data_IF_584320480612
#
_entry.id   IF_584320480612
#
_cell.length_a   1.000
_cell.length_b   1.000
_cell.length_c   1.000
_cell.angle_alpha   90.00
_cell.angle_beta   90.00
_cell.angle_gamma   90.00
#
_symmetry.space_group_name_H-M   'P 1'
#
loop_
_entity.id
_entity.type
_entity.pdbx_description
1 polymer ?
#
# COMPACT_ATOMS: atom_id res chain seq x y z
N UNK A 1 9.71 -5.68 -9.30
CA UNK A 1 10.88 -4.89 -9.65
C UNK A 1 11.44 -4.34 -8.96
N UNK A 2 12.60 -3.49 -8.45
CA UNK A 2 13.48 -2.96 -7.63
C UNK A 2 12.12 -1.80 -7.44
N UNK A 3 12.16 -1.24 -6.08
CA UNK A 3 11.69 -0.02 -5.82
C UNK A 3 12.82 1.20 -5.88
N UNK A 4 13.11 2.13 -6.59
CA UNK A 4 14.13 2.96 -6.39
C UNK A 4 14.10 4.34 -5.55
N UNK A 5 14.00 3.42 -4.13
CA UNK A 5 13.83 4.56 -3.20
C UNK A 5 14.51 4.29 -2.03
N UNK A 6 15.89 4.16 -2.41
CA UNK A 6 16.99 3.41 -1.64
C UNK A 6 17.37 4.10 0.02
N UNK A 7 16.72 5.48 0.22
CA UNK A 7 16.87 6.22 1.53
C UNK A 7 15.79 5.94 2.12
N UNK A 8 14.72 5.51 1.77
CA UNK A 8 13.86 5.29 2.56
C UNK A 8 13.66 3.66 2.82
N UNK A 9 14.34 3.06 1.76
CA UNK A 9 14.13 1.56 2.39
C UNK A 9 15.37 0.97 3.42
N UNK A 10 16.83 2.18 3.22
CA UNK A 10 17.00 1.60 4.38
C UNK A 10 16.95 2.20 5.87
N UNK A 11 16.53 3.31 5.88
CA UNK A 11 15.81 4.11 6.76
C UNK A 11 14.70 3.21 7.56
N UNK A 12 13.72 2.85 6.73
CA UNK A 12 12.58 1.52 6.96
C UNK A 12 13.49 0.29 7.86
N UNK A 13 14.43 -0.22 6.87
CA UNK A 13 15.01 -1.24 7.27
C UNK A 13 15.72 -1.25 9.23
N UNK A 14 16.32 0.14 9.38
CA UNK A 14 17.01 0.25 10.05
C UNK A 14 16.07 0.35 11.09
N UNK A 15 14.76 1.07 10.91
CA UNK A 15 13.76 1.07 12.31
C UNK A 15 12.89 -0.41 12.06
N UNK A 16 12.93 -1.57 11.26
CA UNK A 16 12.47 -2.89 11.16
C UNK A 16 13.49 -3.46 12.25
N UNK A 17 14.59 -3.31 11.98
CA UNK A 17 15.86 -3.68 13.35
C UNK A 17 15.78 -3.41 14.26
N UNK A 18 15.49 -2.22 14.72
CA UNK A 18 15.50 -1.82 15.74
C UNK A 18 14.41 -2.07 16.42
N UNK A 19 12.86 -2.61 16.06
CA UNK A 19 11.37 -2.58 16.36
C UNK A 19 12.17 -4.25 16.99
N UNK A 20 12.50 -5.06 16.22
CA UNK A 20 12.81 -6.15 16.00
C UNK A 20 13.70 -6.50 17.44
N UNK A 21 14.61 -5.93 17.37
CA UNK A 21 15.54 -5.96 18.32
C UNK A 21 14.31 -5.60 20.14
N UNK A 22 14.14 -4.67 19.86
CA UNK A 22 13.05 -4.08 20.88
C UNK A 22 12.19 -5.06 21.68
N UNK A 23 12.00 -5.93 20.58
CA UNK A 23 10.77 -6.95 20.79
C UNK A 23 11.46 -8.31 21.30
N UNK A 24 13.13 -8.82 20.96
CA UNK A 24 13.44 -10.12 21.41
C UNK A 24 13.91 -9.28 22.80
N UNK A 25 14.32 -8.21 23.13
CA UNK A 25 15.01 -8.12 24.50
C UNK A 25 13.87 -7.48 25.73
N UNK A 26 12.65 -7.71 24.84
CA UNK A 26 11.51 -7.32 25.71
C UNK A 26 11.51 -6.09 26.66
N UNK A 27 12.16 -4.64 25.72
CA UNK A 27 12.18 -3.79 26.07
C UNK A 27 10.99 -2.72 25.95
N UNK A 28 9.91 -3.15 25.53
CA UNK A 28 8.89 -2.73 24.64
C UNK A 28 7.91 -2.41 26.16
N UNK A 29 7.45 -2.91 26.82
CA UNK A 29 7.20 -2.33 28.05
C UNK A 29 7.87 -1.15 28.78
N UNK A 30 8.82 -0.48 27.91
CA UNK A 30 9.69 0.59 28.79
C UNK A 30 9.38 1.75 28.17
N UNK A 31 8.82 1.91 26.88
CA UNK A 31 7.69 2.70 25.67
C UNK A 31 6.40 3.23 26.20
N UNK A 32 5.71 4.38 26.28
CA UNK A 32 4.82 5.02 26.85
C UNK A 32 3.56 4.20 25.32
N UNK A 33 4.04 3.84 24.05
CA UNK A 33 3.20 2.98 23.05
C UNK A 33 3.98 1.65 22.76
N UNK A 34 3.39 0.53 22.56
CA UNK A 34 3.86 -0.71 22.22
C UNK A 34 4.27 -0.40 20.41
N UNK A 35 5.33 -0.59 20.08
CA UNK A 35 6.14 -0.79 18.66
C UNK A 35 5.33 -1.99 18.13
N UNK A 36 4.44 -1.97 17.21
CA UNK A 36 3.73 -2.47 15.74
C UNK A 36 5.05 -3.17 15.00
N UNK A 37 4.00 -4.51 14.95
CA UNK A 37 5.40 -5.17 14.08
C UNK A 37 4.76 -5.04 12.80
N UNK A 38 6.05 -5.35 11.75
CA UNK A 38 5.47 -5.13 10.40
C UNK A 38 4.85 -6.53 9.96
N UNK A 39 3.65 -6.47 9.26
CA UNK A 39 3.16 -8.29 9.23
C UNK A 39 2.95 -7.65 7.38
N UNK A 40 3.43 -8.58 6.83
CA UNK A 40 3.65 -8.86 5.51
C UNK A 40 2.33 -9.12 4.72
N UNK A 41 1.05 -9.55 6.07
CA UNK A 41 -0.15 -10.03 5.44
C UNK A 41 -1.50 -8.55 5.63
N UNK A 42 -0.68 -7.60 6.30
CA UNK A 42 -1.76 -6.56 6.39
C UNK A 42 -1.21 -5.05 5.59
N UNK A 43 -1.53 -4.51 4.34
CA UNK A 43 -1.79 -3.91 3.44
C UNK A 43 -1.23 -2.55 4.02
N UNK A 44 -0.74 -2.17 5.11
CA UNK A 44 -0.59 -0.68 5.60
C UNK A 44 0.46 -0.72 6.74
N UNK A 45 1.26 -2.71 7.02
CA UNK A 45 1.74 -2.24 8.41
C UNK A 45 3.11 -1.40 8.21
N UNK A 46 3.79 -1.20 7.41
CA UNK A 46 4.66 -0.78 7.40
C UNK A 46 4.54 0.93 7.31
N UNK A 47 3.07 1.81 7.21
CA UNK A 47 3.07 2.89 7.76
C UNK A 47 2.75 2.90 8.79
N UNK A 48 1.66 1.69 9.95
CA UNK A 48 2.14 1.91 11.26
C UNK A 48 3.08 1.84 12.20
N UNK A 49 3.95 0.88 11.32
CA UNK A 49 5.11 0.91 12.22
C UNK A 49 6.24 2.36 12.40
N UNK A 50 5.81 2.41 11.28
CA UNK A 50 6.95 3.84 10.93
C UNK A 50 6.49 4.93 11.78
N UNK A 51 4.89 5.27 11.59
CA UNK A 51 4.19 6.19 12.66
C UNK A 51 4.18 6.17 14.05
N UNK A 52 4.00 4.67 14.51
CA UNK A 52 3.98 4.75 15.68
C UNK A 52 5.72 5.13 16.19
N UNK A 53 6.59 4.40 15.70
CA UNK A 53 8.00 4.23 15.29
C UNK A 53 8.36 6.10 15.81
N UNK A 54 8.19 6.94 15.39
CA UNK A 54 7.82 8.20 15.38
C UNK A 54 7.60 8.75 16.08
N UNK A 55 6.15 8.68 16.97
CA UNK A 55 5.69 9.03 18.30
C UNK A 55 6.65 8.49 19.44
N UNK A 56 7.57 7.05 19.42
CA UNK A 56 7.94 7.13 20.68
C UNK A 56 10.17 6.95 20.27
N UNK A 57 10.02 7.50 19.19
CA UNK A 57 11.35 8.03 18.97
C UNK A 57 12.33 8.23 20.16
N UNK A 58 11.76 9.32 20.69
CA UNK A 58 12.63 10.61 21.68
C UNK A 58 12.90 9.52 23.17
N UNK A 59 11.82 8.33 22.98
CA UNK A 59 12.21 7.71 24.45
C UNK A 59 13.21 6.55 23.94
N UNK A 60 13.37 5.77 22.98
CA UNK A 60 14.05 4.87 22.53
C UNK A 60 15.79 5.55 22.69
N UNK A 61 16.21 6.71 22.55
CA UNK A 61 17.84 6.98 23.33
C UNK A 61 17.97 6.45 24.39
N UNK A 62 16.64 6.46 25.05
CA UNK A 62 17.00 5.99 26.37
C UNK A 62 17.15 4.81 26.83
N UNK A 63 16.50 3.86 26.14
CA UNK A 63 16.26 2.49 26.11
C UNK A 63 17.17 1.66 25.71
N UNK A 64 17.52 2.02 24.75
CA UNK A 64 17.93 1.25 23.18
C UNK A 64 19.66 0.99 23.66
N UNK A 65 19.92 -0.46 23.47
CA UNK A 65 21.55 -1.02 23.71
C UNK A 65 22.38 -0.09 22.77
N UNK A 66 23.28 -0.16 23.26
CA UNK A 66 24.82 0.73 22.62
C UNK A 66 24.97 0.20 20.96
N UNK A 67 24.82 -1.17 21.15
CA UNK A 67 24.64 -1.58 19.66
C UNK A 67 24.27 -1.12 18.73
N UNK A 68 22.63 -0.72 19.12
CA UNK A 68 21.88 -0.25 17.77
C UNK A 68 21.90 1.10 17.56
N UNK A 69 22.82 2.21 18.37
CA UNK A 69 22.78 3.47 18.16
C UNK A 69 23.08 3.80 17.63
N UNK A 70 23.95 3.40 16.74
CA UNK A 70 24.23 4.09 15.38
C UNK A 70 23.57 3.97 14.40
N UNK A 71 22.42 2.66 14.15
CA UNK A 71 21.46 2.65 13.57
C UNK A 71 19.98 4.20 14.03
N UNK A 72 19.96 3.81 15.22
CA UNK A 72 19.19 4.97 15.64
C UNK A 72 19.53 6.53 15.62
N UNK A 73 20.73 6.76 15.49
CA UNK A 73 21.20 7.97 14.92
C UNK A 73 21.28 8.51 13.62
N UNK A 74 21.14 7.44 13.07
CA UNK A 74 21.39 7.42 11.15
C UNK A 74 19.74 7.60 10.94
N UNK A 75 19.09 7.85 11.89
CA UNK A 75 17.13 8.23 11.03
C UNK A 75 17.40 8.94 10.68
N UNK A 76 16.71 10.22 10.12
CA UNK A 76 16.37 11.44 9.46
C UNK A 76 15.12 11.32 10.01
N UNK A 77 14.82 11.96 11.79
CA UNK A 77 13.64 12.19 11.99
C UNK A 77 12.57 13.24 11.23
N UNK A 78 13.60 14.21 10.98
CA UNK A 78 12.48 15.07 9.67
C UNK A 78 11.57 14.30 8.44
N UNK A 79 12.70 13.06 7.91
CA UNK A 79 12.34 12.76 6.93
C UNK A 79 11.61 11.68 7.29
N UNK A 80 11.90 10.77 8.17
CA UNK A 80 10.48 10.02 8.75
C UNK A 80 9.45 10.59 8.78
N UNK A 81 9.22 11.93 9.51
CA UNK A 81 7.78 12.42 9.40
C UNK A 81 7.08 12.93 8.63
N UNK A 82 8.29 13.41 7.23
CA UNK A 82 7.92 13.98 5.56
C UNK A 82 7.02 12.37 5.43
N UNK A 83 7.44 11.16 5.54
CA UNK A 83 7.26 10.11 5.22
C UNK A 83 6.03 9.48 5.53
N UNK A 84 5.88 9.86 6.86
CA UNK A 84 4.68 9.35 7.70
C UNK A 84 3.36 10.58 7.37
N UNK A 85 3.80 11.95 6.95
CA UNK A 85 2.55 12.88 6.41
C UNK A 85 2.56 12.77 5.40
N UNK A 86 3.15 12.38 4.48
CA UNK A 86 3.14 11.36 2.47
C UNK A 86 2.25 10.45 2.68
N UNK A 87 2.40 9.37 3.36
CA UNK A 87 1.60 8.26 3.67
C UNK A 87 0.15 8.07 4.00
N UNK A 88 0.12 9.18 5.16
CA UNK A 88 -1.24 9.10 6.22
C UNK A 88 -2.65 9.52 5.24
N UNK A 89 -2.54 10.01 3.57
CA UNK A 89 -3.85 10.38 2.99
C UNK A 89 -4.23 9.19 2.48
N UNK A 90 -3.28 8.20 2.20
CA UNK A 90 -3.35 6.89 1.10
C UNK A 90 -3.92 5.90 2.38
N UNK A 91 -3.40 5.56 3.87
CA UNK A 91 -4.49 5.21 4.79
C UNK A 91 -5.50 5.27 4.94
N UNK A 92 -5.85 6.48 5.05
CA UNK A 92 -7.45 7.17 4.81
C UNK A 92 -8.10 6.76 3.88
N UNK A 93 -7.44 6.55 2.71
CA UNK A 93 -8.37 6.11 1.82
C UNK A 93 -9.11 4.79 1.86
N UNK A 94 -7.53 3.44 2.42
CA UNK A 94 -7.68 2.55 2.53
C UNK A 94 -8.91 2.39 3.64
N UNK A 95 -8.82 2.99 4.56
CA UNK A 95 -9.92 2.63 5.94
C UNK A 95 -11.17 3.23 5.19
N UNK A 96 -11.36 3.99 4.78
CA UNK A 96 -12.63 4.56 4.05
C UNK A 96 -13.21 3.26 2.69
N UNK A 97 -12.54 2.21 2.53
CA UNK A 97 -12.44 0.92 1.53
C UNK A 97 -12.46 -0.14 2.07
N UNK A 98 -12.03 0.10 3.67
CA UNK A 98 -12.26 -1.25 4.42
C UNK A 98 -13.66 -1.54 4.99
N UNK A 99 -14.47 -0.46 4.47
CA UNK A 99 -15.67 -0.54 5.45
C UNK A 99 -16.85 -0.92 4.67
N UNK A 100 -17.51 -2.00 4.82
CA UNK A 100 -18.59 -2.76 4.14
C UNK A 100 -19.97 -2.16 4.25
N UNK A 101 -20.16 -1.30 5.31
CA UNK A 101 -21.29 -0.74 6.01
C UNK A 101 -22.09 -0.14 4.97
N UNK A 102 -21.43 0.65 3.98
CA UNK A 102 -22.01 2.03 2.70
C UNK A 102 -21.34 1.37 1.55
N UNK A 103 -21.77 1.42 0.33
CA UNK A 103 -21.26 1.15 -1.08
C UNK A 103 -20.11 2.20 -1.00
N UNK A 104 -19.06 2.11 -1.38
CA UNK A 104 -17.71 2.69 -1.02
C UNK A 104 -17.27 3.25 -2.59
N UNK A 105 -17.81 2.61 -3.87
CA UNK A 105 -17.20 2.32 -5.41
C UNK A 105 -17.10 3.85 -5.91
N UNK A 106 -18.79 4.78 -5.71
CA UNK A 106 -18.52 5.80 -6.32
C UNK A 106 -17.51 6.95 -5.75
N UNK A 107 -16.82 6.61 -4.48
CA UNK A 107 -15.75 7.35 -4.26
C UNK A 107 -14.58 6.96 -4.63
N UNK A 108 -14.08 6.02 -4.99
CA UNK A 108 -13.13 5.67 -6.15
C UNK A 108 -12.19 6.36 -6.91
N UNK A 109 -13.40 7.09 -8.06
CA UNK A 109 -12.57 8.40 -8.79
C UNK A 109 -12.10 9.73 -8.23
N UNK A 110 -13.10 9.99 -6.90
CA UNK A 110 -12.57 11.16 -5.76
C UNK A 110 -11.27 10.87 -5.19
N UNK A 111 -11.25 9.58 -4.27
CA UNK A 111 -10.04 9.25 -3.63
C UNK A 111 -9.10 9.30 -4.46
N UNK A 112 -8.89 9.12 -6.07
CA UNK A 112 -7.73 8.82 -6.51
C UNK A 112 -7.23 10.20 -7.27
N UNK A 113 -8.27 11.07 -7.52
CA UNK A 113 -7.69 12.27 -8.01
C UNK A 113 -7.52 12.90 -6.67
N UNK A 114 -7.57 13.21 -5.26
CA UNK A 114 -7.52 13.14 -3.84
C UNK A 114 -5.43 13.13 -3.93
N UNK A 115 -5.51 11.46 -4.44
CA UNK A 115 -4.08 11.13 -4.06
C UNK A 115 -3.00 11.17 -5.09
N UNK A 116 -3.75 11.78 -6.29
CA UNK A 116 -2.95 12.30 -7.45
C UNK A 116 -2.43 13.88 -7.01
N UNK A 117 -3.50 14.57 -6.98
CA UNK A 117 -3.31 16.01 -6.04
C UNK A 117 -1.82 16.13 -5.34
N UNK A 118 -2.27 15.24 -4.22
CA UNK A 118 -1.08 14.85 -2.98
C UNK A 118 0.88 14.53 -3.52
N UNK A 119 0.37 13.93 -4.84
CA UNK A 119 1.72 13.50 -5.75
C UNK A 119 2.60 14.68 -6.21
N UNK A 120 2.56 15.57 -6.02
CA UNK A 120 2.99 16.55 -6.96
C UNK A 120 4.70 17.12 -6.04
N UNK A 121 5.81 16.85 -6.64
CA UNK A 121 7.06 17.10 -6.67
C UNK A 121 6.82 18.36 -6.09
N UNK A 122 7.67 18.54 -5.03
CA UNK A 122 8.07 20.27 -4.86
C UNK A 122 9.55 20.45 -4.98
N UNK A 123 10.27 21.18 -5.42
CA UNK A 123 11.80 21.52 -5.35
C UNK A 123 12.37 21.42 -3.95
N UNK A 124 11.49 22.19 -2.66
CA UNK A 124 11.56 22.04 -1.59
C UNK A 124 11.99 20.71 -0.54
N UNK A 125 11.57 19.38 -1.43
CA UNK A 125 11.17 18.16 -1.07
C UNK A 125 12.65 17.95 -0.26
N UNK A 126 12.49 16.84 0.46
CA UNK A 126 13.95 15.96 0.70
C UNK A 126 14.69 14.83 0.06
N UNK A 127 15.21 14.77 -0.06
CA UNK A 127 16.10 14.06 -1.41
C UNK A 127 15.00 12.50 -1.54
N UNK A 128 15.02 11.85 -0.38
CA UNK A 128 14.24 10.65 -0.05
C UNK A 128 12.68 10.74 -0.47
N UNK A 129 12.02 12.18 -0.08
CA UNK A 129 10.35 12.16 -0.78
C UNK A 129 10.24 12.55 -2.28
N UNK A 130 11.61 12.88 -2.94
CA UNK A 130 11.67 13.50 -4.15
C UNK A 130 11.51 11.73 -4.74
N UNK A 131 12.51 10.61 -4.22
CA UNK A 131 12.67 9.72 -4.65
C UNK A 131 11.36 8.59 -4.53
N UNK A 132 10.58 8.85 -3.59
CA UNK A 132 9.21 8.04 -3.40
C UNK A 132 8.00 8.75 -4.81
N UNK A 133 8.33 9.84 -4.45
CA UNK A 133 7.44 11.09 -5.66
C UNK A 133 7.40 10.64 -6.44
N UNK A 134 8.86 10.22 -7.04
CA UNK A 134 9.57 10.19 -8.84
C UNK A 134 8.63 8.44 -8.85
N UNK A 135 9.48 7.46 -8.13
CA UNK A 135 8.85 6.38 -7.99
C UNK A 135 7.43 6.28 -8.49
N UNK A 136 6.41 6.60 -7.88
CA UNK A 136 4.80 6.02 -8.06
C UNK A 136 4.71 7.00 -9.13
N UNK A 137 5.03 8.24 -9.72
CA UNK A 137 4.96 9.08 -10.78
C UNK A 137 5.24 8.17 -12.09
N UNK A 138 6.34 7.54 -12.21
CA UNK A 138 6.94 6.95 -13.28
C UNK A 138 5.96 5.77 -13.77
N UNK A 139 5.11 4.94 -11.99
CA UNK A 139 4.18 4.14 -12.60
C UNK A 139 2.93 4.57 -13.24
N UNK A 140 2.46 5.62 -12.80
CA UNK A 140 1.34 6.80 -13.18
C UNK A 140 1.20 6.89 -15.19
N UNK A 141 3.23 7.17 -15.17
CA UNK A 141 2.91 6.90 -16.66
C UNK A 141 3.27 5.60 -17.61
N UNK A 142 3.75 4.91 -16.63
CA UNK A 142 3.85 3.59 -17.31
C UNK A 142 2.60 3.08 -17.91
N UNK A 143 1.61 3.55 -16.70
CA UNK A 143 0.68 2.77 -17.42
C UNK A 143 -0.48 3.09 -17.68
N UNK A 144 -0.11 4.92 -18.65
CA UNK A 144 -0.95 5.46 -19.67
C UNK A 144 -0.28 5.12 -20.78
N UNK A 145 1.63 4.84 -20.84
CA UNK A 145 1.93 3.89 -21.65
C UNK A 145 1.57 2.79 -22.52
N UNK A 146 1.08 1.78 -21.76
CA UNK A 146 0.31 0.38 -21.93
C UNK A 146 -0.90 0.69 -22.63
N UNK A 147 -1.37 1.99 -22.25
CA UNK A 147 -2.95 1.79 -22.73
C UNK A 147 -2.97 2.77 -24.60
N UNK A 148 -1.15 3.37 -24.45
CA UNK A 148 -1.72 4.20 -25.64
C UNK A 148 -0.61 3.37 -26.80
N UNK A 149 -0.26 2.26 -26.29
CA UNK A 149 0.18 1.29 -27.75
C UNK A 149 -1.43 0.25 -28.67
N UNK A 150 -1.37 1.09 -29.60
CA UNK A 150 -2.20 0.59 -30.44
C UNK A 150 -1.32 -0.60 -31.09
N UNK A 151 -1.95 -1.82 -31.29
CA UNK A 151 -1.22 -2.81 -31.70
C UNK A 151 -0.70 -2.23 -33.42
N UNK A 152 0.87 -2.18 -33.67
CA UNK A 152 0.91 -1.97 -35.02
C UNK A 152 2.39 -2.74 -35.00
N UNK A 153 2.38 -4.13 -35.45
CA UNK A 153 3.10 -4.53 -36.43
C UNK A 153 2.18 -6.14 -37.13
N UNK A 154 1.56 -5.30 -38.20
CA UNK A 154 1.01 -6.40 -39.49
C UNK A 154 1.81 -5.62 -40.55
N UNK A 155 3.59 -6.09 -41.13
CA UNK A 155 3.64 -5.62 -42.26
C UNK A 155 3.48 -6.68 -43.52
N UNK A 156 2.97 -6.61 -44.01
CA UNK A 156 2.43 -7.49 -45.50
C UNK A 156 3.29 -8.67 -45.82
N UNK A 157 2.18 -9.73 -46.34
CA UNK A 157 2.58 -10.62 -47.33
C UNK A 157 1.68 -11.34 -48.05
N UNK A 158 1.47 -11.18 -49.45
CA UNK A 158 0.42 -10.87 -50.55
C UNK A 158 -0.43 -12.62 -50.42
N UNK A 159 -1.86 -12.83 -50.31
CA UNK A 159 -2.20 -13.04 -51.38
C UNK A 159 -3.59 -12.92 -51.34
N UNK A 160 -4.20 -12.57 -52.22
CA UNK A 160 -5.75 -12.84 -52.33
C UNK A 160 -6.35 -13.92 -52.08
N UNK A 161 -7.60 -14.20 -52.02
CA UNK A 161 -9.24 -14.67 -52.37
C UNK A 161 -10.22 -14.81 -50.82
N UNK A 162 -11.59 -13.62 -51.40
CA UNK A 162 -12.72 -14.31 -51.55
C UNK A 162 -13.45 -14.76 -50.22
N UNK A 163 -14.23 -14.05 -49.95
CA UNK A 163 -15.90 -15.01 -49.53
C UNK A 163 -16.34 -14.83 -48.43
N UNK A 164 -17.46 -14.35 -47.76
CA UNK A 164 -18.55 -14.25 -46.66
C UNK A 164 -18.64 -14.33 -45.32
N UNK A 165 -19.45 -13.21 -45.27
CA UNK A 165 -20.29 -12.87 -43.96
C UNK A 165 -20.66 -14.05 -43.30
N UNK A 166 -20.60 -14.15 -42.09
CA UNK A 166 -21.37 -14.85 -41.08
C UNK A 166 -21.86 -13.68 -39.77
N UNK A 167 -22.62 -12.54 -39.38
CA UNK A 167 -23.24 -12.46 -37.99
C UNK A 167 -23.51 -13.78 -37.30
N UNK A 168 -22.88 -13.95 -36.00
CA UNK A 168 -23.16 -14.88 -34.90
C UNK A 168 -24.11 -14.12 -33.94
N UNK A 169 -25.05 -13.91 -33.94
CA UNK A 169 -26.12 -13.25 -32.61
C UNK A 169 -26.05 -14.76 -31.60
N UNK A 170 -25.85 -14.42 -30.68
CA UNK A 170 -26.05 -15.14 -29.78
C UNK A 170 -27.31 -15.13 -28.70
N UNK A 171 -28.55 -15.68 -28.46
CA UNK A 171 -29.44 -15.15 -28.07
C UNK A 171 -29.21 -15.96 -26.60
N UNK A 172 -29.75 -14.47 -25.50
CA UNK A 172 -30.15 -15.55 -24.11
C UNK A 172 -31.12 -16.65 -24.13
N UNK A 173 -30.77 -16.96 -22.81
CA UNK A 173 -31.90 -18.34 -22.61
C UNK A 173 -32.06 -18.10 -21.10
N UNK A 174 -32.96 -17.19 -20.52
CA UNK A 174 -33.33 -17.89 -18.98
C UNK A 174 -33.68 -19.23 -18.78
N UNK A 175 -33.29 -19.83 -17.48
CA UNK A 175 -34.28 -21.47 -17.33
C UNK A 175 -33.19 -21.40 -16.03
N UNK A 176 -33.71 -20.57 -14.80
CA UNK A 176 -34.70 -21.25 -13.81
C UNK A 176 -34.27 -22.41 -12.41
N UNK A 177 -33.75 -22.08 -11.21
CA UNK A 177 -33.78 -23.15 -10.26
C UNK A 177 -33.67 -22.59 -8.96
N UNK A 178 -34.86 -22.76 -8.48
CA UNK A 178 -35.72 -22.70 -7.38
C UNK A 178 -34.70 -22.60 -5.82
N UNK A 179 -35.42 -21.72 -5.28
CA UNK A 179 -35.53 -22.27 -4.15
C UNK A 179 -35.36 -23.22 -2.95
N UNK A 180 -34.56 -23.78 -2.40
CA UNK A 180 -34.79 -24.02 -0.97
C UNK A 180 -34.67 -23.25 0.40
N UNK A 181 -35.07 -23.24 1.39
CA UNK A 181 -34.99 -23.06 2.97
C UNK A 181 -34.59 -24.47 3.04
N UNK A 182 -33.99 -23.98 4.38
CA UNK A 182 -33.90 -25.17 5.63
C UNK A 182 -32.72 -24.45 6.88
N UNK A 183 -32.71 -23.72 7.68
CA UNK A 183 -33.23 -24.04 8.81
C UNK A 183 -31.69 -24.16 10.08
N UNK A 184 -31.48 -23.10 10.78
CA UNK A 184 -30.80 -23.38 12.07
C UNK A 184 -29.73 -24.17 12.53
N UNK A 185 -28.19 -23.90 13.37
CA UNK A 185 -28.95 -23.04 14.61
C UNK A 185 -27.17 -22.32 14.79
N UNK A 186 -27.06 -21.34 15.76
CA UNK A 186 -27.16 -20.93 16.83
C UNK A 186 -26.11 -21.76 17.70
N UNK A 187 -25.16 -20.95 18.76
CA UNK A 187 -23.92 -21.65 19.70
C UNK A 187 -22.98 -21.28 18.91
N UNK A 188 -22.02 -20.86 19.94
CA UNK A 188 -22.18 -20.24 21.30
C UNK A 188 -20.82 -19.57 21.25
N UNK A 189 -20.55 -18.11 22.09
CA UNK A 189 -19.79 -17.86 23.39
C UNK A 189 -18.67 -18.92 23.50
N UNK A 190 -17.34 -17.86 23.47
CA UNK A 190 -16.00 -18.54 24.28
C UNK A 190 -15.25 -17.01 24.02
N UNK A 191 -15.09 -16.62 25.28
CA UNK A 191 -14.12 -15.67 25.95
C UNK A 191 -12.35 -16.69 26.37
N UNK A 192 -11.57 -15.27 26.14
CA UNK A 192 -10.15 -15.67 26.76
C UNK A 192 -9.62 -16.57 25.71
N UNK A 193 -8.36 -16.00 25.26
CA UNK A 193 -7.20 -15.48 26.46
C UNK A 193 -6.23 -14.34 25.80
#
# INVERSE_FOLDING_TARGET
>A
MPVDCDIVQEMFDSIRQIVSHMRRSHKQSKLSRKLQSYSDSRFNSAFYTMDVFLIVLDELAGILDRTYMNDYMLIDKDLLASVCLFLKPFEEVIEQFSCDAKPTIYKVLLLRQYLLNHYKIHPDDHDGMQQIKRFLGNTDEMKRKIIEQPSSTISNGNEEQSITTTTKKFKTNEDDITLSDDDYEENDEIDLF
#
